data_IF_509482629267
#
_entry.id   IF_509482629267
#
_cell.length_a   1.000
_cell.length_b   1.000
_cell.length_c   1.000
_cell.angle_alpha   90.00
_cell.angle_beta   90.00
_cell.angle_gamma   90.00
#
_symmetry.space_group_name_H-M   'P 1'
#
loop_
_entity.id
_entity.type
_entity.pdbx_description
1 polymer ?
#
# COMPACT_ATOMS: atom_id res chain seq x y z
N UNK A 1 -3.11 20.41 -1.98
CA UNK A 1 -4.40 19.75 -1.73
C UNK A 1 -4.71 19.43 -3.04
N UNK A 2 -4.52 18.19 -3.51
CA UNK A 2 -5.57 18.10 -5.38
C UNK A 2 -6.52 18.40 -5.49
N UNK A 3 -7.31 18.69 -6.71
CA UNK A 3 -8.62 19.18 -7.28
C UNK A 3 -8.76 20.30 -6.21
N UNK A 4 -8.36 21.30 -5.44
CA UNK A 4 -8.82 22.42 -4.72
C UNK A 4 -7.75 23.39 -4.49
N UNK A 5 -8.43 24.66 -4.50
CA UNK A 5 -7.79 26.10 -4.02
C UNK A 5 -6.95 25.86 -2.22
N UNK A 6 -7.09 24.74 -2.18
CA UNK A 6 -6.93 24.77 -0.44
C UNK A 6 -5.49 24.14 -0.04
N UNK A 7 -4.69 25.22 0.54
CA UNK A 7 -3.64 24.38 1.41
C UNK A 7 -3.72 24.06 2.75
N UNK A 8 -3.20 23.04 3.24
CA UNK A 8 -3.40 22.33 4.56
C UNK A 8 -1.91 21.91 4.62
N UNK A 9 -1.76 21.88 6.00
CA UNK A 9 0.14 20.73 6.54
C UNK A 9 -0.16 19.58 5.72
N UNK A 10 1.25 19.49 5.38
CA UNK A 10 1.44 17.85 4.31
C UNK A 10 1.01 17.06 4.82
N UNK A 11 1.26 16.86 6.32
CA UNK A 11 0.62 15.30 6.68
C UNK A 11 -0.96 15.04 6.33
N UNK A 12 -1.47 16.74 6.55
CA UNK A 12 -2.87 16.24 5.73
C UNK A 12 -3.63 16.63 4.49
N UNK A 13 -2.35 16.90 3.95
CA UNK A 13 -2.16 17.30 2.57
C UNK A 13 -2.41 15.40 1.99
N UNK A 14 -1.60 14.79 2.32
CA UNK A 14 -0.74 13.44 1.92
C UNK A 14 -2.28 12.86 2.41
N UNK A 15 -2.63 13.01 3.46
CA UNK A 15 -3.83 12.21 4.33
C UNK A 15 -4.77 12.21 3.08
N UNK A 16 -5.41 13.52 2.76
CA UNK A 16 -6.70 13.64 1.77
C UNK A 16 -6.32 13.11 0.54
N UNK A 17 -5.00 13.64 -0.17
CA UNK A 17 -4.69 12.96 -1.33
C UNK A 17 -4.47 11.49 -2.10
N UNK A 18 -4.10 10.95 -0.58
CA UNK A 18 -4.25 9.53 -0.91
C UNK A 18 -5.26 8.28 -0.68
N UNK A 19 -6.51 9.27 0.17
CA UNK A 19 -7.40 8.47 0.38
C UNK A 19 -8.06 8.68 -0.85
N UNK A 20 -8.32 10.02 -1.56
CA UNK A 20 -8.75 10.25 -2.86
C UNK A 20 -8.20 9.11 -3.68
N UNK A 21 -6.97 8.56 -3.75
CA UNK A 21 -6.37 7.66 -4.60
C UNK A 21 -6.98 6.25 -4.50
N UNK A 22 -6.48 6.31 -3.36
CA UNK A 22 -7.51 4.94 -2.65
C UNK A 22 -8.48 4.50 -2.56
N UNK A 23 -9.68 5.42 -2.56
CA UNK A 23 -11.00 5.33 -2.30
C UNK A 23 -11.75 4.19 -3.20
N UNK A 24 -11.56 4.39 -4.13
CA UNK A 24 -12.80 3.94 -5.38
C UNK A 24 -12.01 2.18 -5.61
N UNK A 25 -10.70 1.90 -4.47
CA UNK A 25 -9.98 0.75 -5.10
C UNK A 25 -9.97 0.16 -7.11
N UNK A 26 -9.45 1.45 -7.15
CA UNK A 26 -9.74 1.32 -8.79
C UNK A 26 -7.89 1.81 -9.22
N UNK A 27 -6.87 2.05 -8.32
CA UNK A 27 -5.40 2.20 -8.19
C UNK A 27 -5.37 1.06 -8.72
N UNK A 28 -3.28 0.70 -9.05
CA UNK A 28 -3.06 -0.43 -9.29
C UNK A 28 -2.87 -0.90 -7.81
N UNK A 29 -2.40 -2.78 -8.34
CA UNK A 29 -1.91 -3.27 -7.38
C UNK A 29 -0.88 -4.64 -7.95
N UNK A 30 -0.38 -4.87 -6.42
CA UNK A 30 0.79 -6.04 -6.96
C UNK A 30 0.23 -7.25 -5.85
N UNK A 31 0.39 -8.64 -6.13
CA UNK A 31 -0.14 -9.41 -5.99
C UNK A 31 0.77 -10.82 -5.85
N UNK A 32 0.62 -11.17 -4.20
CA UNK A 32 1.49 -12.61 -4.10
C UNK A 32 0.65 -13.86 -4.39
N UNK A 33 -0.61 -13.68 -5.02
CA UNK A 33 -1.68 -15.12 -5.16
C UNK A 33 -2.26 -15.29 -3.68
N UNK A 34 -2.00 -15.21 -2.73
CA UNK A 34 -2.50 -14.84 -1.75
C UNK A 34 -2.79 -14.11 -1.04
N UNK A 35 -2.69 -12.73 -1.31
CA UNK A 35 -3.05 -11.13 -1.36
C UNK A 35 -2.98 -10.73 -1.98
N UNK A 36 -3.24 -9.02 -1.61
CA UNK A 36 -3.13 -8.02 -2.96
C UNK A 36 -2.24 -6.67 -2.18
N UNK A 37 -2.13 -5.54 -2.79
CA UNK A 37 -1.08 -4.24 -1.78
C UNK A 37 -1.35 -3.72 -3.00
N UNK A 38 -0.88 -2.24 -2.56
CA UNK A 38 -1.09 -1.39 -3.50
C UNK A 38 -0.14 0.49 -3.08
N UNK A 39 0.48 -0.48 -4.07
CA UNK A 39 2.40 0.54 -3.64
C UNK A 39 1.82 1.96 -4.36
N UNK A 40 1.09 2.43 -5.27
CA UNK A 40 0.55 3.47 -5.85
C UNK A 40 -0.41 4.32 -4.68
N UNK A 41 -0.26 3.69 -3.51
CA UNK A 41 -1.38 4.53 -2.16
C UNK A 41 0.03 6.01 -1.58
N UNK A 42 1.12 5.44 -2.21
CA UNK A 42 2.24 6.62 -1.63
C UNK A 42 2.58 7.71 -2.11
N UNK A 43 2.03 7.32 -3.93
CA UNK A 43 2.40 8.44 -4.74
C UNK A 43 1.57 9.60 -4.37
N UNK A 44 0.63 9.72 -4.57
CA UNK A 44 0.01 11.56 -4.02
C UNK A 44 0.48 12.26 -2.02
N UNK A 45 1.30 10.99 -1.61
CA UNK A 45 1.08 11.83 -0.53
C UNK A 45 3.17 12.05 -0.84
N UNK A 46 3.93 11.31 -1.48
CA UNK A 46 5.38 11.54 -2.14
C UNK A 46 5.29 13.13 -2.93
N UNK A 47 3.88 13.24 -3.50
CA UNK A 47 3.66 14.22 -4.22
C UNK A 47 4.02 15.82 -3.32
N UNK A 48 2.67 15.22 -2.19
CA UNK A 48 2.61 16.33 -1.04
C UNK A 48 3.93 16.79 -0.52
N UNK A 49 4.56 15.69 -0.26
CA UNK A 49 6.23 16.38 0.70
C UNK A 49 6.84 16.85 -0.47
N UNK A 50 7.05 16.34 -1.89
CA UNK A 50 7.81 17.00 -2.82
C UNK A 50 7.57 18.23 -2.75
N UNK A 51 6.16 18.74 -2.92
CA UNK A 51 5.68 20.13 -2.76
C UNK A 51 5.69 20.99 -1.72
N UNK A 52 6.30 20.44 -0.74
CA UNK A 52 6.72 21.29 1.00
C UNK A 52 8.29 21.38 0.54
N UNK A 53 8.98 20.31 0.24
CA UNK A 53 10.32 20.50 0.25
C UNK A 53 10.94 21.19 -1.14
N UNK A 54 10.08 21.89 -2.01
CA UNK A 54 10.48 21.99 -3.29
C UNK A 54 11.35 21.32 -4.18
N UNK A 55 11.38 19.65 -3.89
CA UNK A 55 12.26 18.61 -4.15
C UNK A 55 11.95 18.79 -6.04
N UNK A 56 12.72 18.31 -6.79
CA UNK A 56 12.84 18.04 -8.07
C UNK A 56 11.66 16.78 -8.62
N UNK A 57 11.47 16.61 -9.78
CA UNK A 57 10.12 15.80 -10.45
C UNK A 57 11.44 14.51 -10.66
N UNK A 58 12.55 14.48 -10.58
CA UNK A 58 14.08 13.40 -10.50
C UNK A 58 13.87 12.68 -9.07
N UNK A 59 13.62 13.47 -7.71
CA UNK A 59 13.76 13.36 -6.76
C UNK A 59 12.37 12.65 -5.94
N UNK A 60 11.28 12.92 -6.38
CA UNK A 60 9.83 12.87 -6.42
C UNK A 60 9.97 11.21 -7.06
N UNK A 61 10.18 10.80 -8.13
CA UNK A 61 10.19 9.24 -9.01
C UNK A 61 11.50 8.72 -8.67
N UNK A 62 12.30 9.05 -7.63
CA UNK A 62 13.16 8.46 -7.33
C UNK A 62 12.74 7.51 -5.71
N UNK A 63 12.40 8.77 -4.93
CA UNK A 63 11.06 8.41 -3.87
C UNK A 63 9.83 7.44 -4.02
N UNK A 64 8.88 8.02 -5.05
CA UNK A 64 8.57 6.60 -5.50
C UNK A 64 8.79 5.21 -5.90
N UNK A 65 10.18 5.32 -6.29
CA UNK A 65 10.48 4.11 -6.77
C UNK A 65 11.10 3.17 -5.35
N UNK A 66 11.71 3.86 -4.69
CA UNK A 66 12.05 3.00 -3.30
C UNK A 66 11.01 2.60 -1.97
N UNK A 67 9.76 3.72 -2.19
CA UNK A 67 8.39 3.19 -1.53
C UNK A 67 8.07 1.80 -2.24
N UNK A 68 7.81 1.93 -3.40
CA UNK A 68 7.48 0.33 -4.32
C UNK A 68 8.46 -0.84 -3.96
N UNK A 69 9.52 -0.31 -4.07
CA UNK A 69 10.94 -1.62 -3.35
C UNK A 69 10.45 -2.33 -2.28
N UNK A 70 10.74 -0.79 -1.19
CA UNK A 70 10.31 -1.79 0.16
C UNK A 70 9.21 -2.42 0.23
N UNK A 71 7.92 -1.98 -0.07
CA UNK A 71 6.52 -2.55 0.27
C UNK A 71 6.55 -3.48 -0.75
N UNK A 72 7.32 -3.65 -1.91
CA UNK A 72 7.29 -4.59 -2.56
C UNK A 72 7.17 -6.26 -2.05
N UNK A 73 8.64 -5.73 -1.67
CA UNK A 73 9.70 -6.85 -0.69
C UNK A 73 9.27 -7.19 0.72
N UNK A 74 8.47 -6.54 1.29
CA UNK A 74 7.90 -6.81 2.43
C UNK A 74 6.92 -8.01 1.98
N UNK A 75 6.05 -7.20 1.27
CA UNK A 75 4.48 -8.04 1.47
C UNK A 75 5.10 -9.12 0.79
N UNK A 76 5.97 -9.39 -0.28
CA UNK A 76 6.68 -10.95 -0.65
C UNK A 76 6.78 -11.77 0.00
N UNK A 77 7.35 -11.65 1.11
CA UNK A 77 7.84 -11.97 2.12
C UNK A 77 6.48 -13.21 2.71
N UNK A 78 5.37 -12.68 2.86
CA UNK A 78 3.56 -13.03 2.84
C UNK A 78 4.04 -13.25 4.64
N UNK A 79 4.96 -12.99 5.62
CA UNK A 79 4.89 -12.86 6.76
C UNK A 79 4.05 -12.76 8.07
N UNK A 80 3.52 -11.08 7.43
CA UNK A 80 3.17 -10.36 8.25
C UNK A 80 1.07 -10.95 8.64
N UNK A 81 0.71 -11.46 7.29
CA UNK A 81 -0.74 -11.73 7.00
C UNK A 81 -1.73 -12.77 7.83
N UNK A 82 -1.06 -13.88 7.98
CA UNK A 82 -1.21 -15.15 8.35
C UNK A 82 -1.00 -15.11 10.09
N UNK A 83 -0.10 -13.65 11.05
CA UNK A 83 -0.34 -13.07 11.63
C UNK A 83 -0.78 -11.66 12.26
N UNK A 84 -1.84 -11.63 11.42
CA UNK A 84 -3.08 -10.47 11.29
C UNK A 84 -2.82 -9.20 10.83
N UNK A 85 -1.93 -9.52 10.42
CA UNK A 85 -1.67 -7.77 10.28
C UNK A 85 -2.28 -7.98 8.46
N UNK A 86 -2.05 -6.35 7.92
CA UNK A 86 -1.99 -6.19 6.59
C UNK A 86 -1.29 -5.53 6.33
N UNK A 87 -0.73 -5.63 4.70
CA UNK A 87 -0.12 -4.60 3.98
C UNK A 87 0.22 -3.31 3.89
N UNK A 88 -0.53 -2.66 5.07
CA UNK A 88 -0.33 -1.38 5.34
C UNK A 88 0.68 -0.92 6.04
N UNK A 89 1.17 -2.10 6.93
CA UNK A 89 2.02 -1.96 8.04
C UNK A 89 4.22 -1.75 7.05
N UNK A 90 4.13 -2.89 5.73
CA UNK A 90 5.14 -2.83 5.21
C UNK A 90 5.20 -1.26 4.28
N UNK A 91 3.87 -0.58 4.36
CA UNK A 91 3.87 1.09 3.27
C UNK A 91 4.19 1.92 4.44
N UNK A 92 3.94 1.29 6.00
CA UNK A 92 4.03 2.84 6.48
C UNK A 92 5.71 2.71 6.73
N UNK A 93 6.44 1.74 6.44
CA UNK A 93 8.48 1.48 6.28
C UNK A 93 8.50 2.08 5.31
N UNK A 94 8.06 1.91 4.20
CA UNK A 94 8.16 2.29 2.56
C UNK A 94 8.08 3.87 2.29
N UNK A 95 6.78 4.53 3.04
CA UNK A 95 6.45 6.33 3.17
C UNK A 95 8.03 6.25 4.24
N UNK A 96 8.22 5.95 5.43
CA UNK A 96 9.09 6.25 6.32
C UNK A 96 10.52 6.63 5.78
N UNK A 97 10.95 5.48 4.87
CA UNK A 97 12.16 5.87 3.77
C UNK A 97 12.22 7.08 2.61
N UNK A 98 10.68 6.90 1.95
CA UNK A 98 10.88 7.62 0.69
C UNK A 98 10.36 9.03 1.15
N UNK A 99 9.67 9.53 2.24
CA UNK A 99 9.13 10.64 2.41
C UNK A 99 10.43 11.64 3.37
N UNK A 100 11.31 10.28 4.30
CA UNK A 100 12.70 11.14 5.02
C UNK A 100 13.80 11.71 3.66
N UNK A 101 13.95 10.94 2.89
CA UNK A 101 14.99 11.38 1.76
C UNK A 101 14.35 12.36 1.09
N UNK A 102 12.81 12.60 1.07
CA UNK A 102 12.56 13.61 0.53
C UNK A 102 12.25 15.19 1.07
N UNK A 103 12.51 14.57 2.54
CA UNK A 103 12.67 16.06 3.63
C UNK A 103 14.16 16.22 4.25
N UNK A 104 15.34 15.34 3.16
CA UNK A 104 16.39 15.84 3.33
C UNK A 104 17.00 15.00 4.58
N UNK A 105 16.26 13.85 5.81
CA UNK A 105 16.91 13.51 6.54
C UNK A 105 18.48 13.06 6.68
N UNK A 106 19.26 13.02 7.37
CA UNK A 106 20.27 12.12 7.96
C UNK A 106 19.77 10.62 7.85
N UNK A 107 21.27 9.79 7.91
CA UNK A 107 20.89 8.59 8.44
C UNK A 107 20.37 8.10 9.84
N UNK A 108 20.90 9.32 10.68
CA UNK A 108 20.22 8.71 12.23
C UNK A 108 18.81 9.38 12.02
N UNK A 109 18.29 10.69 11.40
CA UNK A 109 17.14 10.98 11.58
C UNK A 109 16.30 10.31 11.11
N UNK A 110 16.46 9.39 9.61
CA UNK A 110 15.93 8.44 8.99
C UNK A 110 15.63 7.23 9.72
N UNK A 111 16.99 6.52 10.78
CA UNK A 111 16.76 5.55 11.53
C UNK A 111 15.41 5.78 12.93
N UNK A 112 15.95 7.44 13.17
CA UNK A 112 14.78 7.45 14.52
C UNK A 112 13.34 7.57 13.61
N UNK A 113 13.00 8.25 12.59
CA UNK A 113 11.99 8.73 11.90
C UNK A 113 11.07 6.67 11.47
N UNK A 114 12.12 6.02 10.85
CA UNK A 114 11.94 4.62 10.61
C UNK A 114 11.62 4.04 11.99
N UNK A 115 12.18 4.16 12.96
CA UNK A 115 12.00 3.56 14.51
C UNK A 115 10.21 3.60 15.29
N UNK A 116 10.11 5.31 15.17
CA UNK A 116 8.62 5.81 15.41
C UNK A 116 7.72 5.21 14.39
N UNK A 117 7.92 5.15 13.12
CA UNK A 117 7.14 4.46 12.00
C UNK A 117 6.75 2.93 12.88
N UNK A 118 7.83 2.23 12.60
CA UNK A 118 7.60 0.49 13.09
C UNK A 118 6.82 0.33 14.26
N UNK A 119 6.33 0.92 15.27
CA UNK A 119 5.84 0.47 16.51
C UNK A 119 4.45 1.24 16.37
N UNK A 120 5.02 2.15 15.95
CA UNK A 120 2.63 3.00 16.01
C UNK A 120 1.97 2.94 14.52
N UNK A 121 2.46 2.59 13.21
CA UNK A 121 1.88 2.14 12.45
C UNK A 121 1.75 0.47 11.69
N UNK A 122 1.47 -0.78 12.66
CA UNK A 122 1.48 -1.85 12.07
C UNK A 122 -0.54 -1.57 12.10
N UNK A 123 -0.85 -2.06 10.94
CA UNK A 123 -2.10 -1.86 10.40
C UNK A 123 -2.71 -3.47 10.68
N UNK A 124 -4.01 -3.47 10.92
CA UNK A 124 -4.44 -4.96 11.46
C UNK A 124 -5.68 -5.04 10.41
N UNK A 125 -5.78 -7.23 9.87
CA UNK A 125 -6.44 -6.98 8.58
C UNK A 125 -7.43 -7.47 8.67
N UNK A 126 -8.22 -7.13 10.21
CA UNK A 126 -9.95 -7.67 10.36
C UNK A 126 -10.24 -5.68 9.43
N UNK A 127 -9.67 -5.03 9.07
CA UNK A 127 -10.40 -4.03 8.32
C UNK A 127 -10.55 -4.38 6.68
N UNK A 128 -10.12 -5.48 6.43
CA UNK A 128 -10.01 -6.56 4.99
C UNK A 128 -11.00 -7.69 4.91
N UNK A 129 -11.61 -8.19 6.40
CA UNK A 129 -12.43 -9.27 6.73
C UNK A 129 -13.58 -9.08 7.29
N UNK A 130 -13.73 -8.13 7.84
CA UNK A 130 -15.46 -8.32 8.26
C UNK A 130 -16.75 -7.77 7.34
N UNK A 131 -17.16 -6.98 7.66
CA UNK A 131 -18.10 -5.79 7.16
C UNK A 131 -17.11 -5.31 6.57
N UNK A 132 -16.41 -4.54 5.13
CA UNK A 132 -15.47 -4.01 4.57
C UNK A 132 -16.17 -2.81 4.92
N UNK A 133 -15.62 -1.65 5.89
CA UNK A 133 -15.88 -0.26 5.98
C UNK A 133 -15.18 0.72 5.52
N UNK A 134 -15.28 1.76 5.02
CA UNK A 134 -14.67 2.95 4.81
C UNK A 134 -12.82 3.17 5.10
N UNK A 135 -12.66 2.58 6.46
CA UNK A 135 -11.74 2.34 6.95
C UNK A 135 -10.65 1.55 5.54
N UNK A 136 -11.18 0.91 5.43
CA UNK A 136 -9.98 0.09 4.23
C UNK A 136 -9.40 1.03 3.20
N UNK A 137 -10.24 1.73 2.74
CA UNK A 137 -9.33 2.94 2.08
C UNK A 137 -8.72 3.94 2.39
N UNK A 138 -8.91 3.90 4.26
CA UNK A 138 -8.24 5.39 4.90
C UNK A 138 -6.90 4.61 5.47
N UNK A 139 -7.01 3.62 5.93
CA UNK A 139 -5.77 2.84 6.94
C UNK A 139 -4.65 3.05 6.17
N UNK A 140 -4.38 2.99 5.07
CA UNK A 140 -3.14 3.38 4.44
C UNK A 140 -3.03 4.98 4.22
N UNK A 141 -3.89 5.28 4.05
CA UNK A 141 -3.69 7.23 3.99
C UNK A 141 -3.07 7.76 5.27
N UNK A 142 -3.75 6.48 6.47
CA UNK A 142 -3.19 7.11 7.86
C UNK A 142 -2.30 7.11 8.48
N UNK A 143 -1.95 5.60 8.18
CA UNK A 143 -0.43 5.43 8.07
C UNK A 143 0.61 5.81 7.91
N UNK A 144 0.41 6.90 6.28
CA UNK A 144 1.12 7.21 5.45
C UNK A 144 1.36 8.98 6.63
N UNK A 145 0.21 9.70 6.65
CA UNK A 145 -0.27 10.61 7.85
C UNK A 145 1.09 10.62 9.08
N UNK A 146 0.64 10.13 9.84
CA UNK A 146 1.29 9.19 10.85
C UNK A 146 3.05 9.13 10.66
N UNK A 147 3.11 8.66 9.70
CA UNK A 147 4.89 8.73 8.96
C UNK A 147 5.34 9.76 8.54
N UNK A 148 4.63 10.59 7.94
CA UNK A 148 5.12 12.06 7.20
C UNK A 148 5.30 12.66 8.75
N UNK A 149 4.39 12.43 10.01
CA UNK A 149 4.59 13.49 11.15
C UNK A 149 6.08 12.84 11.58
N UNK A 150 5.99 11.27 11.52
CA UNK A 150 7.26 10.79 12.41
C UNK A 150 8.61 11.36 11.31
N UNK A 151 9.12 11.38 10.66
CA UNK A 151 10.05 12.46 9.59
C UNK A 151 10.11 13.71 10.01
N UNK A 152 8.93 14.87 10.19
CA UNK A 152 8.93 16.01 10.74
C UNK A 152 9.35 15.97 12.30
N UNK A 153 9.02 15.01 12.55
CA UNK A 153 9.35 15.12 14.31
C UNK A 153 11.24 14.73 14.51
N UNK A 154 11.94 14.04 13.42
CA UNK A 154 13.04 13.45 13.37
C UNK A 154 13.70 14.42 12.78
N UNK A 155 13.14 15.29 12.31
CA UNK A 155 14.35 16.44 11.44
C UNK A 155 14.16 17.28 12.92
N UNK A 156 12.67 17.58 13.77
CA UNK A 156 13.21 18.74 14.93
C UNK A 156 14.21 17.77 15.90
N UNK A 157 14.75 16.62 16.06
CA UNK A 157 15.33 16.12 17.26
C UNK A 157 14.62 15.32 17.75
N UNK A 158 13.43 14.71 17.76
CA UNK A 158 12.87 13.42 18.59
C UNK A 158 13.37 12.62 17.89
N UNK A 159 13.75 11.48 19.17
CA UNK A 159 14.88 10.18 18.13
C UNK A 159 13.60 9.01 18.71
N UNK A 160 14.11 8.23 17.97
CA UNK A 160 12.99 6.72 17.75
C UNK A 160 14.25 5.25 18.38
N UNK A 161 13.35 4.16 18.53
CA UNK A 161 14.08 3.16 18.73
C UNK A 161 14.82 2.52 17.54
N UNK A 162 16.32 2.66 17.72
CA UNK A 162 17.42 2.35 16.57
C UNK A 162 17.55 0.99 16.23
N UNK A 163 16.64 -0.22 17.37
CA UNK A 163 16.67 -1.70 17.28
C UNK A 163 15.24 -2.11 16.82
N UNK A 164 14.21 -1.39 16.33
CA UNK A 164 12.72 -1.13 16.01
C UNK A 164 12.55 -2.38 15.25
N UNK A 165 13.41 -3.32 14.71
CA UNK A 165 13.39 -4.60 13.53
C UNK A 165 13.91 -5.60 14.67
N UNK A 166 14.86 -5.65 15.33
CA UNK A 166 15.72 -6.81 15.44
C UNK A 166 15.97 -6.72 17.07
N UNK A 167 15.39 -6.16 18.02
CA UNK A 167 15.48 -5.52 19.65
C UNK A 167 14.55 -6.77 20.25
N UNK A 168 14.49 -6.95 20.94
CA UNK A 168 13.80 -7.49 22.48
C UNK A 168 12.14 -7.22 22.22
N UNK A 169 11.59 -8.05 21.45
CA UNK A 169 10.28 -8.16 21.26
C UNK A 169 9.72 -6.76 20.03
N UNK A 170 11.29 -6.90 19.10
CA UNK A 170 11.25 -6.09 17.58
C UNK A 170 10.37 -6.20 16.87
N UNK A 171 9.95 -5.87 15.58
CA UNK A 171 8.90 -6.13 14.65
C UNK A 171 9.62 -7.74 14.32
N UNK A 172 10.40 -8.23 14.14
CA UNK A 172 10.52 -9.46 13.78
C UNK A 172 10.39 -10.70 14.77
N UNK A 173 10.56 -10.68 15.84
CA UNK A 173 9.53 -11.24 16.92
C UNK A 173 8.04 -11.15 16.83
N UNK A 174 7.43 -10.07 16.79
CA UNK A 174 5.93 -9.61 17.48
C UNK A 174 5.68 -9.26 15.98
N UNK A 175 5.58 -9.15 15.04
CA UNK A 175 5.26 -8.94 13.98
C UNK A 175 5.05 -9.43 12.17
N UNK A 176 5.98 -9.74 11.92
CA UNK A 176 6.81 -10.95 11.00
C UNK A 176 6.85 -12.10 11.64
N UNK A 177 7.00 -12.35 12.75
CA UNK A 177 7.54 -13.61 12.98
C UNK A 177 8.71 -14.50 12.45
N UNK A 178 9.84 -13.73 12.13
CA UNK A 178 11.15 -13.91 11.64
C UNK A 178 11.65 -12.66 11.08
N UNK A 179 13.08 -12.87 10.75
CA UNK A 179 13.54 -11.47 10.09
C UNK A 179 13.24 -11.83 8.87
N UNK A 180 12.96 -10.06 8.29
CA UNK A 180 12.80 -9.96 6.71
C UNK A 180 14.03 -9.66 6.41
N UNK A 181 14.98 -10.24 5.73
CA UNK A 181 16.18 -9.60 4.72
C UNK A 181 15.93 -8.78 3.24
N UNK A 182 16.19 -7.94 3.03
CA UNK A 182 15.84 -6.84 1.84
C UNK A 182 17.14 -7.33 0.59
N UNK A 183 17.53 -7.92 0.43
CA UNK A 183 19.06 -8.59 -0.16
C UNK A 183 18.95 -7.85 -1.56
N UNK A 184 17.92 -7.34 -2.00
CA UNK A 184 17.50 -7.11 -3.60
C UNK A 184 16.90 -5.95 -3.91
N UNK A 185 17.40 -4.99 -2.94
CA UNK A 185 16.73 -3.40 -2.99
C UNK A 185 17.18 -2.62 -4.03
N UNK A 186 16.47 -1.85 -5.24
CA UNK A 186 17.07 -0.94 -5.77
C UNK A 186 17.39 -2.18 -7.42
N UNK A 187 16.16 -3.37 -6.96
CA UNK A 187 16.59 -4.13 -8.46
C UNK A 187 17.37 -4.98 -8.92
N UNK A 188 18.54 -5.23 -8.13
CA UNK A 188 19.63 -5.48 -8.00
C UNK A 188 19.84 -7.15 -9.06
N UNK A 189 18.68 -8.04 -8.81
CA UNK A 189 18.41 -9.12 -9.05
C UNK A 189 17.67 -9.68 -10.52
N UNK A 190 17.39 -7.98 -10.69
CA UNK A 190 17.25 -7.41 -12.27
C UNK A 190 15.81 -6.82 -12.76
N UNK A 191 14.86 -6.66 -12.15
CA UNK A 191 13.64 -5.21 -11.58
C UNK A 191 13.75 -4.87 -10.79
N UNK A 192 13.29 -3.89 -10.87
CA UNK A 192 12.64 -3.04 -9.70
C UNK A 192 11.11 -3.04 -9.74
N UNK A 193 10.43 -2.92 -8.27
CA UNK A 193 9.42 -3.55 -8.26
C UNK A 193 8.01 -2.62 -8.79
N UNK A 194 8.14 -1.44 -9.41
CA UNK A 194 7.57 -0.53 -9.47
C UNK A 194 7.01 -1.20 -10.96
N UNK A 195 7.81 -1.75 -11.62
CA UNK A 195 7.44 -2.93 -13.08
C UNK A 195 6.65 -3.70 -12.88
N UNK A 196 6.52 -4.57 -11.52
CA UNK A 196 5.43 -5.44 -11.47
C UNK A 196 4.51 -5.56 -11.46
N UNK A 197 3.73 -4.34 -11.49
CA UNK A 197 2.20 -4.12 -11.22
C UNK A 197 1.34 -3.90 -12.09
N UNK A 198 0.23 -4.40 -11.85
CA UNK A 198 -1.34 -4.69 -12.83
C UNK A 198 -2.21 -3.01 -12.47
N UNK A 199 -2.18 -2.52 -13.55
CA UNK A 199 -3.80 -1.94 -13.38
C UNK A 199 -4.28 -2.46 -13.56
N UNK A 200 -5.65 -2.14 -13.08
CA UNK A 200 -7.15 -2.12 -13.32
C UNK A 200 -7.95 -1.79 -14.38
N UNK A 201 -9.08 -2.70 -14.65
CA UNK A 201 -9.36 -2.01 -15.88
C UNK A 201 -11.32 -1.35 -15.14
N UNK A 202 -11.25 -1.96 -13.90
CA UNK A 202 -12.70 -1.98 -14.04
C UNK A 202 -12.68 -1.48 -12.05
N UNK A 203 -13.34 -0.92 -11.47
CA UNK A 203 -13.39 -0.35 -10.00
C UNK A 203 -13.92 -1.41 -9.02
N UNK A 204 -13.36 -2.62 -8.98
CA UNK A 204 -13.87 -3.74 -8.53
C UNK A 204 -12.44 -4.51 -7.63
N UNK A 205 -12.72 -5.59 -7.07
CA UNK A 205 -11.77 -6.80 -6.67
C UNK A 205 -11.07 -7.25 -7.32
N UNK A 206 -9.85 -7.14 -7.58
CA UNK A 206 -8.59 -8.04 -7.75
C UNK A 206 -8.48 -9.11 -9.09
N UNK A 207 -9.11 -9.84 -8.04
CA UNK A 207 -9.56 -11.80 -8.38
C UNK A 207 -10.68 -12.09 -8.87
N UNK A 208 -11.55 -10.74 -9.33
CA UNK A 208 -13.29 -10.33 -10.07
C UNK A 208 -12.22 -9.93 -11.40
N UNK A 209 -11.09 -9.64 -12.01
CA UNK A 209 -11.24 -8.85 -12.98
C UNK A 209 -10.90 -10.44 -14.20
N UNK A 210 -10.54 -11.07 -14.05
CA UNK A 210 -10.63 -12.43 -15.01
C UNK A 210 -12.28 -12.44 -15.45
N UNK A 211 -13.39 -12.05 -14.72
CA UNK A 211 -15.04 -12.91 -14.75
C UNK A 211 -15.31 -11.89 -15.75
N UNK A 212 -14.52 -10.50 -15.78
CA UNK A 212 -15.38 -9.65 -16.84
C UNK A 212 -14.70 -9.40 -17.71
N UNK A 213 -14.04 -10.57 -18.21
CA UNK A 213 -13.73 -10.92 -19.96
C UNK A 213 -14.97 -10.88 -20.62
N UNK A 214 -16.12 -12.10 -19.73
CA UNK A 214 -17.37 -12.10 -20.31
C UNK A 214 -18.18 -11.00 -20.89
N UNK A 215 -17.65 -9.48 -20.78
CA UNK A 215 -17.79 -8.42 -21.34
C UNK A 215 -17.78 -8.23 -22.80
N UNK A 216 -16.16 -8.49 -22.81
CA UNK A 216 -15.63 -8.73 -24.25
C UNK A 216 -16.61 -9.71 -24.82
N UNK A 217 -17.16 -10.55 -24.96
CA UNK A 217 -17.93 -12.04 -25.64
C UNK A 217 -19.42 -10.99 -25.99
N UNK A 218 -20.15 -10.34 -24.45
CA UNK A 218 -21.43 -9.94 -24.66
C UNK A 218 -21.71 -9.04 -26.01
N UNK A 219 -20.24 -8.02 -25.87
CA UNK A 219 -19.81 -6.90 -27.27
C UNK A 219 -19.81 -7.04 -28.03
N UNK A 220 -18.94 -8.43 -28.48
CA UNK A 220 -18.30 -8.91 -29.65
C UNK A 220 -19.49 -10.22 -30.84
N UNK A 221 -20.77 -10.34 -29.63
CA UNK A 221 -22.02 -11.02 -29.95
C UNK A 221 -23.05 -9.93 -30.41
N UNK A 222 -23.26 -9.30 -29.27
CA UNK A 222 -24.19 -8.06 -29.57
C UNK A 222 -25.16 -8.85 -28.25
N UNK A 223 -24.92 -9.63 -27.81
CA UNK A 223 -26.22 -10.23 -26.15
C UNK A 223 -26.73 -9.25 -25.89
N UNK A 224 -27.67 -9.05 -25.20
CA UNK A 224 -28.80 -8.33 -24.34
C UNK A 224 -29.27 -9.18 -23.14
N UNK A 225 -29.21 -8.59 -21.96
CA UNK A 225 -29.35 -9.53 -20.60
C UNK A 225 -30.53 -10.86 -20.71
N UNK A 226 -31.56 -10.71 -21.68
CA UNK A 226 -32.70 -11.32 -21.68
C UNK A 226 -32.05 -12.82 -23.12
N UNK A 227 -31.15 -12.60 -23.49
CA UNK A 227 -30.52 -13.66 -24.38
C UNK A 227 -29.38 -14.53 -23.82
N UNK A 228 -29.37 -14.43 -22.11
CA UNK A 228 -28.26 -15.27 -21.59
C UNK A 228 -29.05 -15.89 -20.26
N UNK A 229 -29.07 -17.54 -20.19
CA UNK A 229 -29.59 -18.46 -18.70
C UNK A 229 -28.84 -18.54 -17.98
N UNK A 230 -27.76 -18.78 -17.94
CA UNK A 230 -26.86 -19.00 -17.18
C UNK A 230 -25.21 -18.53 -16.95
N UNK A 231 -24.69 -17.92 -16.23
CA UNK A 231 -23.46 -18.04 -16.26
C UNK A 231 -22.62 -18.54 -15.54
N UNK A 232 -21.94 -19.63 -15.70
CA UNK A 232 -20.81 -20.42 -15.03
C UNK A 232 -19.37 -19.30 -14.63
N UNK A 233 -18.68 -19.08 -13.52
CA UNK A 233 -17.71 -18.84 -13.24
C UNK A 233 -16.85 -19.18 -12.68
N UNK A 234 -16.01 -20.31 -12.93
CA UNK A 234 -15.10 -20.88 -12.77
C UNK A 234 -14.00 -20.11 -12.10
N UNK A 235 -13.31 -20.22 -11.10
CA UNK A 235 -12.32 -19.76 -10.44
C UNK A 235 -11.75 -20.00 -8.73
N UNK A 236 -10.91 -19.94 -8.02
CA UNK A 236 -10.26 -21.16 -7.29
C UNK A 236 -10.32 -19.79 -5.84
N UNK A 237 -10.06 -20.59 -4.90
CA UNK A 237 -10.39 -21.16 -3.84
C UNK A 237 -10.33 -19.70 -2.88
N UNK A 238 -9.31 -18.82 -3.18
CA UNK A 238 -9.34 -17.84 -2.16
C UNK A 238 -9.89 -16.71 -3.33
N UNK A 239 -10.43 -16.38 -4.59
CA UNK A 239 -11.31 -15.72 -4.68
C UNK A 239 -12.89 -16.26 -4.33
N UNK A 240 -13.05 -17.23 -4.02
CA UNK A 240 -14.47 -18.06 -3.18
C UNK A 240 -14.25 -17.14 -1.69
N UNK A 241 -13.24 -17.79 -0.88
CA UNK A 241 -13.35 -17.34 0.14
C UNK A 241 -13.63 -15.82 0.45
N UNK A 242 -13.01 -14.59 -0.44
CA UNK A 242 -12.61 -13.11 -0.49
C UNK A 242 -14.33 -12.82 -0.83
N UNK A 243 -15.01 -13.51 -2.21
CA UNK A 243 -16.30 -12.72 -2.86
C UNK A 243 -17.09 -14.08 -2.96
N UNK A 244 -17.44 -14.97 -2.43
CA UNK A 244 -18.29 -15.90 -2.53
C UNK A 244 -18.44 -17.09 -1.49
N UNK A 245 -17.97 -16.49 0.07
CA UNK A 245 -17.66 -17.61 1.08
C UNK A 245 -19.33 -17.21 1.88
N UNK A 246 -20.62 -16.25 1.22
CA UNK A 246 -21.36 -16.44 2.05
C UNK A 246 -22.59 -16.06 1.26
N UNK A 247 -23.83 -15.61 1.49
CA UNK A 247 -24.24 -15.41 0.40
C UNK A 247 -24.99 -14.07 0.22
N UNK A 248 -24.54 -13.45 1.12
CA UNK A 248 -24.27 -11.89 1.38
C UNK A 248 -23.41 -11.43 0.47
N UNK A 249 -22.56 -11.89 -0.28
CA UNK A 249 -21.93 -11.83 -1.04
C UNK A 249 -21.96 -11.84 -2.52
N UNK A 250 -23.15 -12.84 -2.77
CA UNK A 250 -23.43 -13.29 -4.02
C UNK A 250 -24.10 -12.17 -4.68
#
# INVERSE_FOLDING_TARGET
MLGSNRTIPTEYTALVNSTMGRYLDFNECNTTGESVCHPSDHIPALVSVAEEEDTSGAELLEAIVLAYEIQGRGFDTGTIWNRGFDYVTWGAHAVAVAAGELIGLSQQELTDALGIAVMSNNGLIISRRDAVSNWKAIVQPYATHNVIQACQMARDGPTGPGHAFEGDRGFFEAVSGGEVLFDDLGGCSGRFRILGTSFKTFACGYFSHPSLTVLDIITEHNLEAKDLEEIDIHTFDHAIQIYASCPEKW
#
